data_IF_884634480419
#
_entry.id   IF_884634480419
#
_cell.length_a   1.000
_cell.length_b   1.000
_cell.length_c   1.000
_cell.angle_alpha   90.00
_cell.angle_beta   90.00
_cell.angle_gamma   90.00
#
_symmetry.space_group_name_H-M   'P 1'
#
loop_
_entity.id
_entity.type
_entity.pdbx_description
1 polymer ?
#
# COMPACT_ATOMS: atom_id res chain seq x y z
N UNK A 1 -3.84 0.17 1.35
CA UNK A 1 -3.18 -0.29 1.88
C UNK A 1 -3.03 -1.25 0.41
N UNK A 2 -4.81 -1.41 -0.22
CA UNK A 2 -4.59 -2.31 -1.06
C UNK A 2 -3.36 -1.83 -2.55
N UNK A 3 -3.36 -0.65 -2.44
CA UNK A 3 -2.80 -0.34 -3.65
C UNK A 3 -0.97 -0.15 -3.74
N UNK A 4 -0.60 -0.62 -2.28
CA UNK A 4 1.12 -1.40 -2.12
C UNK A 4 0.87 -2.49 -2.18
N UNK A 5 0.35 -3.34 -2.46
CA UNK A 5 0.07 -4.31 -2.20
C UNK A 5 0.02 -4.99 -3.49
N UNK A 6 -0.41 -4.24 -4.43
CA UNK A 6 0.06 -4.31 -6.44
C UNK A 6 1.01 -5.45 -6.51
N UNK A 7 1.09 -6.47 -7.02
CA UNK A 7 1.59 -7.47 -7.47
C UNK A 7 3.18 -6.39 -8.20
N UNK A 8 2.68 -5.99 -9.10
CA UNK A 8 3.69 -4.94 -9.86
C UNK A 8 5.05 -4.37 -8.91
N UNK A 9 4.74 -3.94 -7.78
CA UNK A 9 5.20 -3.31 -6.92
C UNK A 9 6.49 -4.52 -6.46
N UNK A 10 6.14 -5.86 -6.27
CA UNK A 10 7.00 -7.22 -6.33
C UNK A 10 8.57 -7.17 -6.88
N UNK A 11 8.37 -6.51 -7.86
CA UNK A 11 9.11 -6.11 -9.26
C UNK A 11 9.81 -5.43 -9.36
N UNK A 12 8.82 -4.21 -9.78
CA UNK A 12 8.77 -2.65 -9.35
C UNK A 12 9.17 -2.17 -8.15
N UNK A 13 9.67 -0.74 -7.70
CA UNK A 13 9.76 0.13 -6.68
C UNK A 13 8.59 0.90 -6.71
N UNK A 14 7.56 0.94 -5.53
CA UNK A 14 6.81 2.05 -4.88
C UNK A 14 7.09 3.20 -5.13
N UNK A 15 6.71 4.38 -5.63
CA UNK A 15 6.67 5.76 -5.28
C UNK A 15 5.49 6.39 -5.59
N UNK A 16 6.05 7.82 -5.11
CA UNK A 16 4.70 8.60 -4.78
C UNK A 16 3.62 8.40 -6.04
N UNK A 17 4.78 9.23 -7.02
CA UNK A 17 4.10 9.07 -8.53
C UNK A 17 2.90 8.13 -9.00
N UNK A 18 3.71 6.84 -9.00
CA UNK A 18 2.83 5.55 -9.15
C UNK A 18 1.61 5.21 -8.35
N UNK A 19 1.98 5.61 -7.34
CA UNK A 19 0.82 5.72 -6.08
C UNK A 19 -0.76 6.91 -6.30
N UNK A 20 0.13 8.13 -7.08
CA UNK A 20 -0.63 9.19 -7.08
C UNK A 20 -2.07 8.81 -8.37
N UNK A 21 -1.32 8.01 -8.88
CA UNK A 21 -2.10 7.84 -10.27
C UNK A 21 -3.10 6.19 -9.98
N UNK A 22 -2.36 5.56 -9.36
CA UNK A 22 -3.65 4.47 -8.46
C UNK A 22 -4.58 5.13 -7.49
N UNK A 23 -4.61 6.10 -6.94
CA UNK A 23 -5.32 6.12 -6.11
C UNK A 23 -6.08 7.66 -6.35
N UNK A 24 -6.27 8.37 -7.47
CA UNK A 24 -6.46 9.47 -8.19
C UNK A 24 -8.16 8.70 -8.30
N UNK A 25 -9.04 9.93 -7.83
CA UNK A 25 -10.74 9.29 -7.72
C UNK A 25 -11.30 8.64 -7.04
N UNK A 26 -10.43 8.15 -6.47
CA UNK A 26 -10.69 7.15 -5.15
C UNK A 26 -11.20 7.62 -3.75
N UNK A 27 -12.41 7.12 -3.21
CA UNK A 27 -13.07 7.92 -2.16
C UNK A 27 -11.59 8.04 -1.16
N UNK A 28 -10.69 7.52 -0.96
CA UNK A 28 -9.42 7.79 0.05
C UNK A 28 -8.73 9.41 -0.50
N UNK A 29 -9.24 9.13 -1.61
CA UNK A 29 -8.28 10.53 -2.37
C UNK A 29 -9.74 11.71 -2.80
N UNK A 30 -10.54 11.33 -2.23
CA UNK A 30 -11.63 12.55 -1.96
C UNK A 30 -11.44 14.05 -2.08
N UNK A 31 -11.24 15.20 -2.55
CA UNK A 31 -11.21 16.90 -3.49
C UNK A 31 -9.93 16.66 -2.84
N UNK A 32 -9.13 15.90 -2.99
CA UNK A 32 -7.35 15.99 -3.00
C UNK A 32 -6.98 15.50 -4.55
N UNK A 33 -6.45 16.67 -4.93
CA UNK A 33 -5.41 16.40 -6.21
C UNK A 33 -4.13 17.23 -6.52
N UNK A 34 -3.39 16.71 -7.09
CA UNK A 34 -1.94 17.10 -7.51
C UNK A 34 -1.15 17.22 -6.27
N UNK A 35 -0.58 18.72 -5.60
CA UNK A 35 -0.04 18.69 -4.48
C UNK A 35 -0.50 18.20 -3.05
N UNK A 36 -1.92 18.66 -3.05
CA UNK A 36 -2.08 17.82 -1.80
C UNK A 36 -2.47 16.60 -1.91
N UNK A 37 -2.76 15.47 -2.60
CA UNK A 37 -2.31 13.85 -2.45
C UNK A 37 -1.07 13.64 -2.96
N UNK A 38 -0.38 14.29 -3.49
CA UNK A 38 0.96 13.85 -3.08
C UNK A 38 1.45 13.83 -1.72
N UNK A 39 1.58 14.93 -1.28
CA UNK A 39 1.35 15.25 0.87
C UNK A 39 1.03 14.68 1.24
N UNK A 40 -0.36 13.86 0.98
CA UNK A 40 -0.99 12.90 2.13
C UNK A 40 -0.40 11.84 1.27
N UNK A 41 -0.20 11.10 0.19
CA UNK A 41 0.65 9.94 0.33
C UNK A 41 2.33 10.23 0.38
N UNK A 42 2.89 10.83 0.60
CA UNK A 42 3.85 10.92 1.18
C UNK A 42 4.02 11.23 2.58
N UNK A 43 3.11 11.64 3.60
CA UNK A 43 2.86 10.67 4.61
C UNK A 43 2.43 9.39 5.26
N UNK A 44 1.84 8.90 4.48
CA UNK A 44 1.48 7.69 4.34
C UNK A 44 2.78 6.38 4.17
N UNK A 45 3.51 6.55 3.08
CA UNK A 45 4.80 6.52 2.49
C UNK A 45 5.56 6.28 4.33
N UNK A 46 5.46 7.73 4.68
CA UNK A 46 6.66 7.73 6.13
C UNK A 46 5.90 6.70 7.42
N UNK A 47 5.11 6.85 7.49
CA UNK A 47 4.50 6.19 8.59
C UNK A 47 4.51 4.56 8.14
N UNK A 48 4.25 4.34 6.95
CA UNK A 48 5.04 2.78 6.32
C UNK A 48 6.65 2.42 6.65
N UNK A 49 6.71 3.25 6.59
CA UNK A 49 8.40 3.23 6.87
C UNK A 49 9.17 3.05 8.17
N UNK A 50 8.06 3.86 8.77
CA UNK A 50 8.44 3.50 10.39
C UNK A 50 7.85 2.56 11.11
N UNK A 51 7.08 1.95 10.89
CA UNK A 51 6.48 0.71 10.99
C UNK A 51 7.04 -0.65 10.49
N UNK A 52 8.40 -0.08 9.67
CA UNK A 52 9.41 -1.53 9.17
C UNK A 52 8.23 -2.39 7.53
N UNK A 53 7.27 -2.00 7.59
CA UNK A 53 6.61 -2.50 6.22
C UNK A 53 7.13 -2.01 5.11
N UNK A 54 8.13 -0.83 4.97
CA UNK A 54 8.58 -0.31 3.48
C UNK A 54 10.04 0.04 3.85
N UNK A 55 10.88 -0.28 2.88
CA UNK A 55 12.08 0.39 2.80
C UNK A 55 12.23 1.34 1.81
N UNK A 56 12.96 2.32 2.31
CA UNK A 56 13.49 2.97 0.88
C UNK A 56 14.41 3.19 0.25
N UNK A 57 14.72 3.14 -1.01
CA UNK A 57 15.96 2.71 -1.64
C UNK A 57 16.78 3.64 -2.03
N UNK A 58 18.28 3.94 -1.25
CA UNK A 58 19.39 4.80 -2.21
C UNK A 58 18.95 5.60 -2.35
N UNK A 59 19.30 7.50 -2.46
CA UNK A 59 19.27 8.05 -3.05
C UNK A 59 18.19 8.44 -4.56
N UNK A 60 17.04 7.75 -3.82
CA UNK A 60 15.54 8.04 -4.63
C UNK A 60 14.44 7.89 -3.89
N UNK A 61 13.87 8.73 -4.35
CA UNK A 61 12.05 8.44 -3.85
C UNK A 61 11.48 7.40 -3.84
N UNK A 62 11.78 6.37 -4.13
CA UNK A 62 11.61 5.06 -4.29
C UNK A 62 11.44 3.91 -3.23
N UNK A 63 10.60 3.24 -3.06
CA UNK A 63 10.55 2.34 -1.72
C UNK A 63 10.27 0.63 -2.22
N UNK A 64 10.75 0.02 -1.61
CA UNK A 64 10.22 -0.98 -1.79
C UNK A 64 9.31 -2.05 -0.51
N UNK A 65 8.74 -3.05 -0.61
CA UNK A 65 7.83 -3.96 0.18
C UNK A 65 9.07 -4.75 0.99
N UNK A 66 9.18 -4.79 2.72
CA UNK A 66 9.68 -5.52 3.63
C UNK A 66 9.03 -7.12 3.90
N UNK A 67 9.72 -8.24 3.95
CA UNK A 67 9.25 -9.49 4.17
C UNK A 67 7.51 -9.22 5.45
N UNK A 68 8.12 -8.16 6.09
CA UNK A 68 6.49 -8.21 7.29
C UNK A 68 5.81 -7.33 6.34
N UNK A 69 5.82 -6.45 5.68
CA UNK A 69 5.23 -5.30 4.54
C UNK A 69 4.40 -6.47 3.73
N UNK A 70 4.96 -7.28 2.76
CA UNK A 70 4.33 -8.68 2.26
C UNK A 70 3.71 -9.50 2.96
N UNK A 71 3.90 -9.85 3.95
CA UNK A 71 3.38 -10.78 4.84
C UNK A 71 2.16 -9.62 4.59
N UNK A 72 2.16 -8.70 5.60
CA UNK A 72 0.89 -8.01 6.06
C UNK A 72 -0.10 -8.04 4.73
N UNK A 73 0.21 -7.24 4.08
CA UNK A 73 -0.39 -7.08 3.00
C UNK A 73 -0.84 -8.20 2.15
N UNK A 74 -0.34 -9.07 1.73
CA UNK A 74 -1.13 -10.48 1.19
C UNK A 74 -2.17 -10.71 2.00
N UNK A 75 -1.99 -11.26 3.48
CA UNK A 75 -2.75 -11.21 4.18
C UNK A 75 -4.46 -10.56 4.06
N UNK A 76 -3.69 -9.48 4.43
CA UNK A 76 -4.91 -8.69 4.50
C UNK A 76 -5.82 -8.18 3.41
N UNK A 77 -4.86 -8.34 2.11
CA UNK A 77 -5.40 -8.41 0.66
C UNK A 77 -6.47 -10.44 0.51
N UNK A 78 -5.87 -11.28 1.19
CA UNK A 78 -6.66 -12.44 1.04
C UNK A 78 -8.01 -12.77 1.91
N UNK A 79 -7.88 -11.70 3.63
CA UNK A 79 -9.15 -11.42 4.10
C UNK A 79 -10.32 -10.64 3.52
N UNK A 80 -9.71 -9.62 2.52
CA UNK A 80 -10.60 -9.04 2.02
C UNK A 80 -11.42 -9.21 0.90
N UNK A 81 -10.96 -9.93 0.50
CA UNK A 81 -11.04 -10.85 -0.94
C UNK A 81 -11.77 -12.22 -0.52
N UNK A 82 -11.86 -13.16 0.68
CA UNK A 82 -12.13 -14.14 1.48
C UNK A 82 -13.62 -13.47 1.52
N UNK A 83 -15.03 -13.37 1.47
CA UNK A 83 -15.69 -13.51 2.14
C UNK A 83 -15.62 -13.64 3.73
N UNK A 84 -16.10 -13.10 4.71
CA UNK A 84 -16.04 -13.15 5.67
C UNK A 84 -17.06 -14.66 6.10
N UNK A 85 -17.98 -15.13 5.70
CA UNK A 85 -18.50 -16.34 5.73
C UNK A 85 -17.74 -17.65 5.55
N UNK A 86 -16.49 -17.13 5.25
CA UNK A 86 -15.18 -18.63 5.17
C UNK A 86 -14.62 -18.63 6.25
N UNK A 87 -14.77 -17.40 7.16
CA UNK A 87 -13.75 -17.26 8.60
C UNK A 87 -14.36 -17.63 9.51
N UNK A 88 -15.79 -17.83 9.39
CA UNK A 88 -16.34 -18.59 10.64
C UNK A 88 -16.58 -20.18 10.35
N UNK A 89 -16.02 -20.58 9.41
CA UNK A 89 -15.80 -21.99 9.07
C UNK A 89 -14.50 -22.49 9.41
N UNK A 90 -13.42 -21.86 9.50
CA UNK A 90 -11.74 -21.66 9.84
C UNK A 90 -11.69 -22.30 11.37
N UNK A 91 -13.07 -21.44 12.18
CA UNK A 91 -12.52 -20.79 13.83
C UNK A 91 -13.57 -22.24 14.41
N UNK A 92 -14.06 -23.28 13.56
CA UNK A 92 -14.99 -23.99 14.24
C UNK A 92 -14.60 -25.25 14.48
#
# INVERSE_FOLDING_TARGET
MQAIADPKFNVDAISNKQLQKALYGQPWAKDMEGRKLAARISRHLRLLREHGLIRKLPKQHKYTLTDKGRLLTTSLNQFLGAKISDLSKLAA
#
